data_IF_002984286505
#
_entry.id   IF_002984286505
#
_cell.length_a   1.000
_cell.length_b   1.000
_cell.length_c   1.000
_cell.angle_alpha   90.00
_cell.angle_beta   90.00
_cell.angle_gamma   90.00
#
_symmetry.space_group_name_H-M   'P 1'
#
loop_
_entity.id
_entity.type
_entity.pdbx_description
1 polymer ?
#
# COMPACT_ATOMS: atom_id res chain seq x y z
N UNK A 1 -30.19 13.93 9.06
CA UNK A 1 -29.32 14.36 7.62
C UNK A 1 -27.89 14.19 8.56
N UNK A 2 -27.21 14.85 7.73
CA UNK A 2 -25.65 14.98 7.55
C UNK A 2 -25.05 15.18 9.13
N UNK A 3 -25.26 16.70 9.18
CA UNK A 3 -25.12 17.24 10.24
C UNK A 3 -25.23 16.55 11.67
N UNK A 4 -26.47 15.78 12.03
CA UNK A 4 -27.41 15.14 12.79
C UNK A 4 -26.42 13.79 12.92
N UNK A 5 -26.02 12.89 11.79
CA UNK A 5 -25.38 12.44 11.94
C UNK A 5 -23.53 11.79 12.36
N UNK A 6 -23.40 13.62 12.14
CA UNK A 6 -21.51 13.29 12.63
C UNK A 6 -22.34 13.98 14.22
N UNK A 7 -23.17 14.98 14.91
CA UNK A 7 -23.45 15.31 16.16
C UNK A 7 -23.60 13.96 16.93
N UNK A 8 -24.36 12.34 16.34
CA UNK A 8 -24.87 11.51 17.09
C UNK A 8 -24.04 10.92 18.53
N UNK A 9 -22.70 10.87 17.77
CA UNK A 9 -22.06 10.28 18.77
C UNK A 9 -21.26 11.23 19.97
N UNK A 10 -21.36 12.41 20.07
CA UNK A 10 -21.18 13.78 20.59
C UNK A 10 -22.48 13.84 21.39
N UNK A 11 -23.55 13.65 21.25
CA UNK A 11 -24.57 13.23 21.99
C UNK A 11 -24.97 12.67 23.24
N UNK A 12 -24.26 11.39 22.54
CA UNK A 12 -24.28 9.87 23.22
C UNK A 12 -23.37 10.33 24.45
N UNK A 13 -22.57 10.94 24.01
CA UNK A 13 -21.09 11.57 25.20
C UNK A 13 -21.69 12.91 26.03
N UNK A 14 -22.97 13.32 25.69
CA UNK A 14 -23.68 14.20 26.77
C UNK A 14 -23.00 15.62 26.20
N UNK A 15 -22.60 15.80 25.18
CA UNK A 15 -22.28 17.01 24.84
C UNK A 15 -23.28 18.27 24.49
N UNK A 16 -22.87 19.12 24.89
CA UNK A 16 -23.81 20.33 24.46
C UNK A 16 -24.44 20.01 23.15
N UNK A 17 -25.32 20.83 22.85
CA UNK A 17 -26.17 20.69 21.17
C UNK A 17 -25.18 21.89 20.49
N UNK A 18 -25.20 22.68 20.83
CA UNK A 18 -24.11 23.64 20.36
C UNK A 18 -22.70 23.44 19.96
N UNK A 19 -22.12 22.91 21.03
CA UNK A 19 -20.98 22.02 20.90
C UNK A 19 -20.87 21.31 19.51
N UNK A 20 -21.83 20.42 20.05
CA UNK A 20 -21.65 19.13 18.92
C UNK A 20 -21.55 19.62 17.84
N UNK A 21 -23.30 20.31 17.12
CA UNK A 21 -23.28 21.05 16.51
C UNK A 21 -21.85 21.90 15.39
N UNK A 22 -21.22 22.51 16.33
CA UNK A 22 -19.92 23.46 15.97
C UNK A 22 -18.96 21.95 15.37
N UNK A 23 -18.63 21.36 16.30
CA UNK A 23 -17.64 20.43 16.24
C UNK A 23 -17.87 19.64 15.17
N UNK A 24 -19.60 19.15 14.55
CA UNK A 24 -19.68 18.87 13.44
C UNK A 24 -19.33 19.60 12.06
N UNK A 25 -19.65 20.95 12.25
CA UNK A 25 -19.39 22.05 11.24
C UNK A 25 -17.70 21.78 10.83
N UNK A 26 -17.06 21.73 11.75
CA UNK A 26 -15.49 21.86 11.85
C UNK A 26 -14.69 20.74 10.94
N UNK A 27 -15.53 19.61 11.34
CA UNK A 27 -15.60 18.22 10.67
C UNK A 27 -16.43 18.11 9.45
N UNK A 28 -17.11 18.53 9.01
CA UNK A 28 -17.40 18.72 7.62
C UNK A 28 -17.22 19.28 6.24
N UNK A 29 -16.09 20.69 6.87
CA UNK A 29 -15.17 21.80 6.53
C UNK A 29 -13.83 20.70 6.04
N UNK A 30 -13.23 19.79 7.00
CA UNK A 30 -11.98 19.00 6.98
C UNK A 30 -12.49 17.88 6.13
N UNK A 31 -13.99 17.50 6.01
CA UNK A 31 -13.63 16.12 4.67
C UNK A 31 -14.37 16.60 3.60
N UNK A 32 -14.84 18.24 3.02
CA UNK A 32 -15.07 18.99 2.19
C UNK A 32 -16.71 19.05 2.00
N UNK A 33 -17.15 18.84 2.69
CA UNK A 33 -19.06 18.68 2.80
C UNK A 33 -19.67 19.20 3.48
N UNK A 34 -18.91 20.81 3.55
CA UNK A 34 -19.85 22.29 4.05
C UNK A 34 -20.95 21.87 3.55
N UNK A 35 -21.31 22.16 2.37
CA UNK A 35 -22.25 22.42 1.62
C UNK A 35 -23.72 21.20 1.92
N UNK A 36 -23.08 19.92 1.84
CA UNK A 36 -23.79 18.72 2.39
C UNK A 36 -24.73 18.56 4.10
N UNK A 37 -24.22 19.54 4.13
CA UNK A 37 -24.76 19.45 5.89
C UNK A 37 -26.44 19.13 6.00
N UNK A 38 -27.38 19.35 5.44
CA UNK A 38 -28.36 18.98 5.79
C UNK A 38 -29.17 18.08 4.70
N UNK A 39 -27.73 17.57 3.85
CA UNK A 39 -28.48 15.99 2.71
C UNK A 39 -28.72 15.24 3.80
N UNK A 40 -29.51 14.51 3.11
CA UNK A 40 -29.70 12.87 3.35
C UNK A 40 -28.63 11.82 3.08
N UNK A 41 -28.25 10.44 3.47
CA UNK A 41 -27.11 9.61 3.10
C UNK A 41 -28.01 9.28 1.69
N UNK A 42 -29.32 8.93 1.34
CA UNK A 42 -29.52 9.02 -0.01
C UNK A 42 -29.32 9.70 -1.10
N UNK A 43 -28.65 10.88 -0.93
CA UNK A 43 -28.96 12.10 -1.38
C UNK A 43 -26.71 12.05 -1.70
N UNK A 44 -26.36 11.32 -1.31
CA UNK A 44 -24.76 11.34 -1.05
C UNK A 44 -24.23 10.10 -1.98
N UNK A 45 -23.22 10.35 -2.73
CA UNK A 45 -22.17 9.04 -3.76
C UNK A 45 -21.75 8.46 -2.32
N UNK A 46 -20.96 7.51 -2.99
CA UNK A 46 -20.53 6.48 -1.84
C UNK A 46 -19.38 7.18 -0.82
N UNK A 47 -18.48 7.90 -1.85
CA UNK A 47 -17.49 8.27 -1.51
C UNK A 47 -17.71 9.74 -0.46
N UNK A 48 -18.98 10.02 -0.91
CA UNK A 48 -19.68 11.45 -0.08
C UNK A 48 -19.87 10.28 1.65
N UNK A 49 -20.70 9.56 1.31
CA UNK A 49 -21.01 8.37 2.68
C UNK A 49 -19.93 8.46 3.71
N UNK A 50 -18.82 7.86 2.90
CA UNK A 50 -17.38 7.38 3.50
C UNK A 50 -16.68 8.46 3.89
N UNK A 51 -16.53 9.76 3.37
CA UNK A 51 -16.72 11.15 4.07
C UNK A 51 -17.04 11.37 5.25
N UNK A 52 -18.65 11.14 5.36
CA UNK A 52 -19.43 11.50 6.63
C UNK A 52 -18.93 9.97 7.64
N UNK A 53 -18.57 9.26 7.22
CA UNK A 53 -18.37 8.03 8.10
C UNK A 53 -17.17 8.42 8.95
N UNK A 54 -15.87 8.90 8.68
CA UNK A 54 -15.06 9.49 8.55
C UNK A 54 -15.36 10.47 9.71
N UNK A 55 -15.88 11.59 9.14
CA UNK A 55 -16.26 12.65 10.25
C UNK A 55 -17.05 12.26 11.37
N UNK A 56 -17.81 11.51 11.16
CA UNK A 56 -18.42 11.05 12.31
C UNK A 56 -17.54 10.18 13.41
N UNK A 57 -16.96 9.48 12.82
CA UNK A 57 -15.70 8.53 13.80
C UNK A 57 -15.00 9.44 14.19
N UNK A 58 -14.44 10.81 14.01
CA UNK A 58 -13.59 12.01 14.25
C UNK A 58 -14.13 12.56 15.69
N UNK A 59 -15.81 12.39 15.21
CA UNK A 59 -16.20 13.55 16.48
C UNK A 59 -15.69 13.36 17.41
N UNK A 60 -15.60 12.26 19.03
CA UNK A 60 -15.54 12.36 19.54
C UNK A 60 -14.10 12.66 20.07
N UNK A 61 -12.99 12.84 18.92
CA UNK A 61 -11.41 12.86 18.93
C UNK A 61 -11.03 11.88 19.38
N UNK A 62 -10.95 10.85 18.87
CA UNK A 62 -10.00 9.18 19.04
C UNK A 62 -8.58 9.58 18.87
N UNK A 63 -8.07 8.57 19.38
CA UNK A 63 -6.31 8.44 19.75
C UNK A 63 -6.40 7.48 18.29
N UNK A 64 -7.37 6.52 18.08
CA UNK A 64 -7.59 5.51 16.94
C UNK A 64 -8.67 5.77 15.85
N UNK A 65 -8.45 5.50 14.73
CA UNK A 65 -8.99 5.66 14.07
C UNK A 65 -9.05 4.50 13.03
N UNK A 66 -10.08 3.48 13.11
CA UNK A 66 -9.95 2.07 12.62
C UNK A 66 -11.24 2.11 11.63
N UNK A 67 -10.36 1.58 10.00
CA UNK A 67 -10.88 1.58 8.88
C UNK A 67 -10.81 0.32 8.20
N UNK A 68 -12.23 -0.51 8.53
CA UNK A 68 -12.67 -1.90 7.64
C UNK A 68 -12.62 -2.03 5.96
N UNK A 69 -12.04 -1.81 5.87
CA UNK A 69 -12.14 -2.15 4.01
C UNK A 69 -13.13 -0.29 3.65
N UNK A 70 -12.30 0.38 3.65
CA UNK A 70 -12.76 1.74 3.40
C UNK A 70 -13.35 2.46 2.28
N UNK A 71 -12.36 1.31 1.06
CA UNK A 71 -12.51 1.87 -0.21
C UNK A 71 -12.82 0.56 -0.85
N UNK A 72 -12.84 -0.49 -0.66
CA UNK A 72 -13.52 -1.65 -1.12
C UNK A 72 -14.19 -1.42 -2.14
N UNK A 73 -15.45 -0.61 -1.74
CA UNK A 73 -16.36 -0.85 -3.19
C UNK A 73 -16.58 0.83 -3.39
N UNK A 74 -15.74 1.88 -3.95
CA UNK A 74 -15.72 2.69 -4.29
C UNK A 74 -14.94 2.89 -5.99
N UNK A 75 -14.89 3.55 -6.78
CA UNK A 75 -13.83 3.71 -7.87
C UNK A 75 -12.47 4.32 -7.91
N UNK A 76 -11.39 3.87 -8.40
CA UNK A 76 -9.77 4.11 -7.88
C UNK A 76 -9.77 5.90 -7.72
N UNK A 77 -10.10 6.74 -8.37
CA UNK A 77 -10.36 8.52 -7.99
C UNK A 77 -10.93 8.48 -7.00
N UNK A 78 -12.26 7.92 -6.32
CA UNK A 78 -12.44 8.00 -5.30
C UNK A 78 -11.97 7.34 -3.63
N UNK A 79 -11.15 6.41 -4.14
CA UNK A 79 -10.27 6.21 -3.67
C UNK A 79 -9.10 6.34 -2.87
N UNK A 80 -8.73 6.97 -3.98
CA UNK A 80 -7.30 7.82 -4.04
C UNK A 80 -7.98 9.27 -2.86
N UNK A 81 -8.84 9.73 -3.20
CA UNK A 81 -9.36 10.74 -2.53
C UNK A 81 -9.45 10.78 -1.15
N UNK A 82 -10.18 9.53 -0.91
CA UNK A 82 -10.29 9.03 1.28
C UNK A 82 -8.83 8.70 1.07
N UNK A 83 -7.92 8.30 0.73
CA UNK A 83 -6.47 8.21 0.86
C UNK A 83 -5.75 9.23 1.41
N UNK A 84 -5.44 10.04 0.05
CA UNK A 84 -5.37 11.60 0.83
C UNK A 84 -5.59 12.07 2.12
N UNK A 85 -7.41 12.32 1.86
CA UNK A 85 -7.96 12.78 3.11
C UNK A 85 -7.91 11.56 4.63
N UNK A 86 -7.57 10.55 4.99
CA UNK A 86 -6.84 9.94 5.71
C UNK A 86 -5.50 10.20 6.23
N UNK A 87 -4.48 10.39 4.94
CA UNK A 87 -3.11 11.13 5.51
C UNK A 87 -3.09 12.56 5.58
N UNK A 88 -3.98 13.32 5.23
CA UNK A 88 -4.21 14.64 6.04
C UNK A 88 -4.82 14.64 7.18
N UNK A 89 -5.48 13.51 7.81
CA UNK A 89 -6.15 13.69 8.92
C UNK A 89 -5.32 13.12 9.95
N UNK A 90 -4.22 12.30 9.68
CA UNK A 90 -3.49 11.87 10.60
C UNK A 90 -2.35 12.88 11.39
N UNK A 91 -2.19 13.88 9.71
CA UNK A 91 -1.26 14.45 10.02
C UNK A 91 -1.74 16.16 10.31
N UNK A 92 -2.63 16.29 10.36
CA UNK A 92 -3.38 17.45 11.26
C UNK A 92 -3.40 17.21 12.48
N UNK A 93 -4.09 15.87 12.63
CA UNK A 93 -5.10 16.03 14.08
C UNK A 93 -4.08 14.78 14.98
N UNK A 94 -2.95 14.51 14.38
CA UNK A 94 -2.28 13.31 15.23
C UNK A 94 -2.87 11.91 15.61
N UNK A 95 -4.28 11.45 14.87
CA UNK A 95 -4.99 10.03 15.03
C UNK A 95 -3.99 9.24 14.19
N UNK A 96 -4.02 8.00 14.65
CA UNK A 96 -3.15 7.08 14.68
C UNK A 96 -4.28 6.92 13.53
N UNK A 97 -4.19 6.11 12.36
CA UNK A 97 -4.75 5.21 11.37
C UNK A 97 -4.51 4.12 11.15
N UNK A 98 -5.68 2.72 11.48
CA UNK A 98 -5.35 1.67 11.17
C UNK A 98 -6.51 1.17 10.48
N UNK A 99 -5.85 1.05 9.19
CA UNK A 99 -6.47 0.32 7.55
C UNK A 99 -6.39 -1.18 7.39
N UNK A 100 -7.38 -1.57 7.57
CA UNK A 100 -8.00 -3.32 7.09
C UNK A 100 -8.17 -3.70 5.54
N UNK A 101 -7.18 -3.93 4.84
CA UNK A 101 -8.02 -3.99 4.16
C UNK A 101 -7.14 -5.25 3.23
N UNK A 102 -7.17 -5.64 1.65
CA UNK A 102 -6.39 -6.96 1.10
C UNK A 102 -5.94 -6.31 0.00
N UNK A 103 -6.17 -4.64 0.14
CA UNK A 103 -5.48 -4.20 -1.54
C UNK A 103 -4.01 -3.50 -1.12
N UNK A 104 -2.62 -4.10 -1.28
CA UNK A 104 -1.35 -4.29 -1.14
C UNK A 104 -1.40 -2.56 -1.34
N UNK A 105 -1.71 -1.90 -2.41
CA UNK A 105 -2.07 -0.66 -3.29
C UNK A 105 -1.78 0.11 -2.22
N UNK A 106 -3.50 0.41 -1.03
CA UNK A 106 -3.72 1.41 -0.11
C UNK A 106 -2.84 1.38 0.84
N UNK A 107 -1.80 -0.17 1.22
CA UNK A 107 -0.90 -0.29 2.31
C UNK A 107 0.94 0.43 1.86
N UNK A 108 0.36 0.52 0.37
CA UNK A 108 2.06 1.09 0.04
C UNK A 108 1.81 2.77 0.05
N UNK A 109 0.36 3.19 -0.17
CA UNK A 109 0.56 4.63 -0.40
C UNK A 109 0.34 5.61 0.85
N UNK A 110 0.05 4.87 2.09
CA UNK A 110 -0.98 5.65 3.00
C UNK A 110 0.22 4.91 4.23
N UNK A 111 0.32 3.68 4.58
CA UNK A 111 0.37 3.18 5.65
C UNK A 111 2.09 2.80 5.93
N UNK A 112 3.04 3.08 7.05
CA UNK A 112 4.05 3.16 7.51
C UNK A 112 4.36 1.80 8.38
N UNK A 113 4.10 1.27 8.24
CA UNK A 113 3.94 -0.07 9.23
C UNK A 113 2.64 -1.08 8.19
N UNK A 114 3.16 -2.25 8.96
CA UNK A 114 1.48 -3.46 8.18
C UNK A 114 2.40 -4.25 9.17
N UNK A 115 0.90 -5.30 9.45
CA UNK A 115 0.83 -6.26 9.91
C UNK A 115 0.02 -7.30 8.86
N UNK A 116 0.93 -8.93 8.89
CA UNK A 116 0.17 -9.35 7.84
C UNK A 116 -0.46 -10.41 9.22
N UNK A 117 -1.38 -10.88 8.58
CA UNK A 117 -2.42 -11.62 9.49
C UNK A 117 -2.90 -12.90 8.44
N UNK A 118 -2.83 -14.07 9.37
CA UNK A 118 -2.87 -15.35 8.71
C UNK A 118 -3.53 -16.37 9.86
N UNK A 119 -4.81 -17.30 9.08
CA UNK A 119 -5.75 -17.76 10.89
C UNK A 119 -5.46 -17.00 12.08
N UNK A 120 -5.93 -15.89 11.58
CA UNK A 120 -6.37 -15.12 12.77
C UNK A 120 -4.98 -14.69 13.45
N UNK A 121 -3.92 -14.88 13.66
CA UNK A 121 -3.05 -14.94 13.99
C UNK A 121 -1.25 -13.66 13.36
N UNK A 122 -1.28 -12.72 14.04
CA UNK A 122 0.10 -11.97 13.26
C UNK A 122 1.00 -12.90 12.20
N UNK A 123 0.94 -13.27 10.93
CA UNK A 123 2.54 -13.98 10.68
C UNK A 123 3.40 -13.03 10.71
N UNK A 124 3.62 -11.58 10.28
CA UNK A 124 4.45 -10.82 10.35
C UNK A 124 4.21 -9.71 10.71
N UNK A 125 5.15 -8.67 11.06
CA UNK A 125 5.05 -7.50 11.47
C UNK A 125 6.20 -6.60 11.37
N UNK A 126 6.01 -5.26 10.26
CA UNK A 126 7.24 -4.47 10.26
C UNK A 126 7.49 -3.25 9.68
N UNK A 127 7.78 -2.51 9.35
CA UNK A 127 7.53 -1.14 7.95
C UNK A 127 7.05 -1.66 6.92
N UNK A 128 6.52 -1.24 6.15
CA UNK A 128 6.20 -1.25 4.61
C UNK A 128 7.15 -1.79 3.98
N UNK A 129 8.29 -0.83 3.81
CA UNK A 129 9.34 -1.23 3.21
C UNK A 129 10.22 -2.67 3.36
N UNK A 130 10.50 -2.71 4.60
CA UNK A 130 11.05 -3.93 5.22
C UNK A 130 10.17 -5.08 4.66
N UNK A 131 8.77 -5.34 4.71
CA UNK A 131 8.08 -6.11 4.21
C UNK A 131 7.46 -6.38 3.51
N UNK A 132 7.59 -5.56 2.33
CA UNK A 132 7.29 -5.98 1.16
C UNK A 132 8.62 -5.77 -0.21
N UNK A 133 9.78 -5.55 0.31
CA UNK A 133 11.26 -5.95 -0.13
C UNK A 133 11.77 -7.29 0.28
N UNK A 134 11.52 -7.58 1.83
CA UNK A 134 12.20 -8.87 2.16
C UNK A 134 10.67 -9.74 3.11
N UNK A 135 10.02 -10.18 2.66
CA UNK A 135 8.71 -11.02 3.50
C UNK A 135 9.79 -12.29 4.30
N UNK A 136 8.98 -12.49 4.76
CA UNK A 136 9.56 -13.42 5.92
C UNK A 136 8.69 -14.44 5.77
N UNK A 137 7.57 -14.48 5.95
CA UNK A 137 6.61 -15.78 5.97
C UNK A 137 5.88 -15.52 4.57
N UNK A 138 5.09 -16.95 5.24
CA UNK A 138 4.83 -17.28 3.36
C UNK A 138 3.46 -16.74 3.16
N UNK A 139 2.81 -16.43 3.96
CA UNK A 139 1.63 -15.43 3.79
C UNK A 139 1.96 -14.40 2.77
N UNK A 140 3.44 -13.57 3.77
CA UNK A 140 3.54 -12.26 3.56
C UNK A 140 4.07 -12.53 1.76
N UNK A 141 4.71 -13.58 1.45
CA UNK A 141 5.25 -13.71 0.16
C UNK A 141 4.43 -14.14 -0.80
N UNK A 142 3.02 -14.40 -0.48
CA UNK A 142 2.48 -14.83 -1.61
C UNK A 142 1.31 -13.99 -1.66
N UNK A 143 1.13 -12.81 -0.60
CA UNK A 143 0.49 -11.65 -0.51
C UNK A 143 1.39 -10.67 -1.39
N UNK A 144 2.71 -9.83 -1.73
CA UNK A 144 3.40 -9.25 -2.02
C UNK A 144 4.38 -9.70 -2.95
N UNK A 145 4.78 -10.61 -3.09
CA UNK A 145 5.38 -10.92 -4.03
C UNK A 145 4.19 -11.07 -5.16
N UNK A 146 4.13 -10.36 -6.26
CA UNK A 146 3.38 -11.14 -7.52
C UNK A 146 3.61 -12.41 -7.99
N UNK A 147 2.31 -13.28 -7.68
CA UNK A 147 2.54 -14.33 -8.00
C UNK A 147 3.49 -14.51 -9.44
N UNK A 148 4.46 -14.95 -9.53
CA UNK A 148 5.40 -15.19 -10.09
C UNK A 148 4.65 -15.48 -11.68
N UNK A 149 4.28 -15.08 -13.03
CA UNK A 149 3.44 -15.47 -13.88
C UNK A 149 3.95 -17.08 -14.12
N UNK A 150 5.28 -17.68 -13.59
CA UNK A 150 6.09 -18.69 -13.67
C UNK A 150 4.81 -19.93 -13.77
N UNK A 151 3.72 -19.90 -13.16
CA UNK A 151 2.67 -20.61 -13.20
C UNK A 151 2.25 -20.90 -14.80
N UNK A 152 2.62 -19.80 -15.74
CA UNK A 152 2.05 -19.57 -17.43
C UNK A 152 3.46 -19.30 -18.07
N UNK A 153 4.65 -19.17 -17.67
CA UNK A 153 5.51 -18.61 -18.12
C UNK A 153 6.12 -20.01 -19.37
N UNK A 154 6.65 -19.94 -20.16
CA UNK A 154 7.28 -21.04 -20.94
C UNK A 154 8.34 -22.01 -20.08
N UNK A 155 8.99 -23.06 -19.88
CA UNK A 155 9.63 -23.74 -19.72
C UNK A 155 10.71 -22.99 -19.94
N UNK A 156 11.83 -22.79 -18.85
CA UNK A 156 13.09 -22.23 -18.21
C UNK A 156 14.20 -22.94 -19.64
N UNK A 157 14.28 -22.56 -20.09
CA UNK A 157 15.39 -23.59 -20.93
C UNK A 157 17.35 -22.82 -20.28
N UNK A 158 17.12 -22.08 -19.13
CA UNK A 158 18.37 -21.47 -18.58
C UNK A 158 18.51 -21.70 -16.90
N UNK A 159 18.77 -20.35 -16.54
CA UNK A 159 18.53 -19.86 -14.92
C UNK A 159 17.75 -18.72 -15.06
N UNK A 160 17.06 -19.11 -13.85
CA UNK A 160 15.86 -17.90 -13.45
C UNK A 160 15.90 -16.91 -12.18
N UNK A 161 16.21 -15.77 -12.15
CA UNK A 161 16.94 -15.12 -11.26
C UNK A 161 15.13 -13.90 -11.03
N UNK A 162 14.71 -13.51 -9.78
CA UNK A 162 14.45 -12.77 -9.11
C UNK A 162 15.82 -11.31 -8.88
N UNK A 163 15.20 -10.44 -9.55
CA UNK A 163 15.63 -9.28 -8.89
C UNK A 163 15.01 -8.30 -7.89
N UNK A 164 15.49 -7.80 -6.69
CA UNK A 164 14.55 -6.87 -5.77
C UNK A 164 15.47 -5.81 -5.67
N UNK A 165 14.77 -4.37 -6.01
CA UNK A 165 15.11 -3.40 -5.96
C UNK A 165 14.79 -2.59 -4.70
N UNK A 166 15.64 -2.23 -4.16
CA UNK A 166 14.87 -2.06 -2.83
C UNK A 166 14.64 -0.43 -2.17
N UNK A 167 14.75 0.57 -3.24
CA UNK A 167 15.00 2.07 -3.36
C UNK A 167 16.67 2.64 -3.59
N UNK A 168 17.40 2.15 -2.95
CA UNK A 168 18.34 2.18 -3.32
C UNK A 168 19.29 2.27 -4.80
N UNK A 169 18.90 1.32 -5.43
CA UNK A 169 19.32 0.90 -6.89
C UNK A 169 18.01 0.86 -7.83
N UNK A 170 17.31 1.25 -7.69
CA UNK A 170 15.91 2.05 -8.99
C UNK A 170 16.07 2.19 -9.91
N UNK A 171 17.04 3.34 -9.79
CA UNK A 171 17.36 4.19 -10.76
C UNK A 171 18.83 3.69 -11.84
N UNK A 172 19.37 2.52 -11.36
CA UNK A 172 20.69 2.16 -11.75
C UNK A 172 20.23 1.21 -13.47
N UNK A 173 20.55 1.53 -14.47
CA UNK A 173 19.84 0.44 -15.60
C UNK A 173 20.26 -0.96 -15.49
N UNK A 174 20.42 -1.62 -14.54
CA UNK A 174 20.73 -3.34 -14.30
C UNK A 174 20.97 -4.05 -15.02
N UNK A 175 19.78 -4.10 -15.83
CA UNK A 175 19.95 -4.93 -17.49
C UNK A 175 20.93 -4.65 -18.41
N UNK A 176 20.90 -3.87 -18.46
CA UNK A 176 21.92 -2.96 -19.42
C UNK A 176 23.36 -3.01 -19.45
N UNK A 177 23.46 -2.76 -17.47
CA UNK A 177 24.93 -3.17 -16.73
C UNK A 177 25.27 -4.67 -17.00
N UNK A 178 24.35 -5.44 -16.88
CA UNK A 178 24.77 -7.23 -16.81
C UNK A 178 24.91 -7.69 -18.46
N UNK A 179 24.44 -7.12 -19.03
CA UNK A 179 24.52 -7.13 -20.39
C UNK A 179 25.94 -6.88 -21.14
N UNK A 180 26.21 -5.60 -20.81
CA UNK A 180 27.80 -4.75 -21.28
C UNK A 180 28.46 -5.45 -20.41
N UNK A 181 28.70 -5.23 -18.78
CA UNK A 181 29.77 -5.95 -17.99
C UNK A 181 29.78 -7.73 -17.63
N UNK A 182 28.73 -8.21 -17.80
CA UNK A 182 29.06 -9.54 -17.93
C UNK A 182 29.24 -10.50 -18.75
N UNK A 183 28.29 -9.65 -20.71
CA UNK A 183 28.62 -10.14 -21.44
C UNK A 183 27.27 -11.23 -21.80
N UNK A 184 26.54 -11.10 -21.09
CA UNK A 184 25.49 -12.06 -20.69
C UNK A 184 24.18 -11.74 -21.39
N UNK A 185 23.28 -11.92 -22.40
CA UNK A 185 21.75 -11.72 -22.88
C UNK A 185 20.93 -12.11 -21.72
N UNK A 186 19.94 -11.07 -21.72
CA UNK A 186 18.96 -11.41 -20.77
C UNK A 186 17.33 -10.81 -21.26
N UNK A 187 16.78 -11.69 -21.13
CA UNK A 187 15.55 -11.60 -21.00
C UNK A 187 14.77 -11.48 -19.93
N UNK A 188 13.74 -10.53 -20.34
CA UNK A 188 12.69 -9.93 -18.93
C UNK A 188 11.51 -10.26 -19.18
N UNK A 189 11.23 -11.80 -18.32
CA UNK A 189 9.59 -12.64 -18.06
C UNK A 189 8.91 -11.28 -17.42
N UNK A 190 9.31 -10.56 -16.28
CA UNK A 190 8.47 -10.06 -15.65
C UNK A 190 9.04 -8.49 -15.16
N UNK A 191 8.65 -7.12 -14.98
CA UNK A 191 9.12 -6.19 -13.96
C UNK A 191 7.70 -5.38 -13.59
N UNK A 192 7.47 -5.27 -12.19
CA UNK A 192 6.93 -4.31 -11.54
C UNK A 192 7.30 -3.63 -10.61
N UNK A 193 7.33 -2.31 -10.87
CA UNK A 193 8.36 -0.99 -10.16
C UNK A 193 7.18 -0.26 -9.12
N UNK A 194 7.16 -0.15 -7.99
CA UNK A 194 6.15 0.75 -6.60
C UNK A 194 6.57 1.66 -6.07
N UNK A 195 6.04 3.43 -6.30
CA UNK A 195 6.86 4.30 -5.41
C UNK A 195 6.36 3.94 -4.39
N UNK A 196 7.07 3.68 -2.58
CA UNK A 196 6.91 3.65 -1.67
C UNK A 196 7.45 4.73 -0.85
N UNK A 197 6.91 5.83 0.14
CA UNK A 197 7.59 6.60 0.66
C UNK A 197 8.33 7.41 -0.16
N UNK A 198 8.53 7.59 -1.53
CA UNK A 198 9.08 8.73 -2.22
C UNK A 198 10.46 7.74 -3.17
N UNK A 199 10.45 6.38 -2.35
CA UNK A 199 11.44 5.66 -3.16
C UNK A 199 10.58 4.39 -3.90
N UNK A 200 11.07 4.13 -5.02
CA UNK A 200 11.46 3.15 -5.95
C UNK A 200 11.66 2.07 -5.52
N UNK A 201 10.21 1.02 -5.34
CA UNK A 201 10.67 -0.62 -5.00
C UNK A 201 10.26 -1.51 -6.18
N UNK A 202 10.89 -2.15 -6.31
CA UNK A 202 10.41 -3.23 -7.28
C UNK A 202 10.95 -4.82 -7.44
N UNK A 203 10.53 -5.44 -7.85
CA UNK A 203 10.90 -6.86 -8.20
C UNK A 203 10.58 -6.89 -10.05
N UNK A 204 11.83 -8.00 -10.53
CA UNK A 204 11.97 -8.20 -12.10
C UNK A 204 12.77 -9.32 -12.06
N UNK A 205 12.04 -10.71 -12.44
CA UNK A 205 12.05 -11.75 -13.15
C UNK A 205 12.77 -11.49 -14.48
N UNK A 206 13.49 -11.96 -14.17
CA UNK A 206 15.08 -12.38 -15.73
C UNK A 206 15.22 -13.72 -15.70
N UNK A 207 15.56 -13.86 -16.89
CA UNK A 207 15.74 -15.60 -17.68
C UNK A 207 17.55 -15.38 -18.00
N UNK A 208 18.22 -16.25 -17.89
CA UNK A 208 19.55 -15.82 -18.42
C UNK A 208 20.25 -17.26 -18.62
N UNK A 209 21.14 -17.86 -20.09
CA UNK A 209 21.25 -18.72 -20.19
C UNK A 209 21.81 -19.67 -19.62
N UNK A 210 21.73 -20.91 -20.09
CA UNK A 210 22.00 -22.10 -19.27
C UNK A 210 23.51 -22.76 -19.24
N UNK A 211 24.67 -21.69 -19.00
CA UNK A 211 25.65 -21.72 -18.73
C UNK A 211 26.02 -21.08 -17.69
N UNK A 212 26.70 -22.12 -16.65
CA UNK A 212 27.13 -21.96 -15.54
C UNK A 212 28.02 -20.88 -15.14
N UNK A 213 29.17 -20.50 -16.12
CA UNK A 213 30.16 -19.66 -16.02
C UNK A 213 29.25 -18.01 -16.00
N UNK A 214 28.40 -18.06 -16.70
CA UNK A 214 27.84 -16.88 -17.38
C UNK A 214 26.59 -16.68 -16.06
N UNK A 215 26.19 -17.61 -15.64
CA UNK A 215 25.38 -17.37 -14.38
C UNK A 215 26.25 -17.28 -13.17
N UNK A 216 27.26 -17.61 -12.95
CA UNK A 216 28.33 -17.42 -11.97
C UNK A 216 28.77 -15.85 -11.94
N UNK A 217 28.84 -15.56 -13.31
CA UNK A 217 29.50 -14.52 -13.29
C UNK A 217 28.41 -13.12 -12.71
N UNK A 218 26.97 -13.34 -13.60
CA UNK A 218 25.99 -12.22 -13.22
C UNK A 218 25.72 -12.08 -11.62
N UNK A 219 25.62 -13.94 -10.66
CA UNK A 219 25.61 -13.58 -9.84
C UNK A 219 26.77 -12.71 -8.32
N UNK A 220 27.85 -12.79 -9.23
CA UNK A 220 29.01 -11.81 -8.27
C UNK A 220 28.82 -10.75 -8.62
N UNK A 221 28.52 -10.19 -9.81
CA UNK A 221 28.08 -8.95 -10.22
C UNK A 221 26.90 -8.10 -9.45
N UNK A 222 25.72 -9.10 -9.71
CA UNK A 222 24.84 -8.93 -8.22
C UNK A 222 25.33 -8.21 -7.09
N UNK A 223 25.91 -9.67 -6.81
CA UNK A 223 26.84 -9.13 -5.29
C UNK A 223 27.38 -7.88 -4.59
N UNK A 224 28.73 -7.66 -5.80
CA UNK A 224 29.43 -6.55 -6.08
C UNK A 224 28.85 -5.03 -5.97
N UNK A 225 27.42 -4.85 -6.65
CA UNK A 225 26.18 -4.02 -6.84
C UNK A 225 25.48 -3.72 -5.30
N UNK A 226 25.31 -4.52 -4.94
CA UNK A 226 24.32 -4.61 -3.57
C UNK A 226 23.12 -5.47 -3.86
N UNK A 227 22.83 -5.65 -4.85
CA UNK A 227 21.64 -6.29 -5.79
C UNK A 227 21.32 -7.23 -5.29
N UNK A 228 20.04 -7.48 -4.56
CA UNK A 228 19.21 -8.31 -4.04
C UNK A 228 18.33 -9.50 -5.01
N UNK A 229 18.73 -10.40 -4.79
CA UNK A 229 17.82 -11.50 -5.95
C UNK A 229 17.60 -12.48 -5.31
N UNK A 230 16.36 -13.59 -5.28
CA UNK A 230 16.46 -14.92 -5.26
C UNK A 230 16.39 -15.54 -6.52
N UNK A 231 17.16 -17.12 -6.24
CA UNK A 231 16.65 -18.04 -7.36
C UNK A 231 15.13 -18.70 -7.61
N UNK A 232 14.87 -18.65 -8.69
CA UNK A 232 13.38 -19.25 -9.32
C UNK A 232 13.77 -20.62 -9.75
N UNK A 233 13.20 -21.17 -8.99
CA UNK A 233 12.89 -23.22 -9.75
C UNK A 233 12.13 -23.39 -10.54
#
# INVERSE_FOLDING_TARGET
NVLKNICFPLELAGVPRAKAERRAAELLELVGLSDRAKSYPAQLSGGQKQRVAIARALATRPKYLLCDEATSALDPNTTQSILRLLKQINQTLGVTIVVITHEMRVIEQICQRVAVIDQSCIAEIGNVSDVFTHPKSDIAKALILPKSPAENLPPCTGKRLRLVFDGSCSNEPVISRITLECHVPVNILFADTRIVEGSIYGHMVIDLPDDPQQFHDVLRWLEHNHISYLQEV
#
